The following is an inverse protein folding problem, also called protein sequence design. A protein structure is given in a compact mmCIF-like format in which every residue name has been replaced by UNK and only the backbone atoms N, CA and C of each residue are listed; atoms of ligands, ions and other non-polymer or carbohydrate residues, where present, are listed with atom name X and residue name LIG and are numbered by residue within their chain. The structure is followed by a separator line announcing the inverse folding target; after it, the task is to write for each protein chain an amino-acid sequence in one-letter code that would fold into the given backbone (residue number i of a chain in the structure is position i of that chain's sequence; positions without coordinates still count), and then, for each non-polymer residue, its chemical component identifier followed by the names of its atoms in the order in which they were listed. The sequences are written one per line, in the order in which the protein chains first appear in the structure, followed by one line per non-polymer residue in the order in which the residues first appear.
data_IF_740467278399
#
_entry.id   IF_740467278399
#
_cell.length_a   1.000
_cell.length_b   1.000
_cell.length_c   1.000
_cell.angle_alpha   90.00
_cell.angle_beta   90.00
_cell.angle_gamma   90.00
#
_symmetry.space_group_name_H-M   'P 1'
#
loop_
_entity.id
_entity.type
_entity.pdbx_description
1 polymer ?
#
# COMPACT_ATOMS: atom_id res chain seq x y z
N UNK A 1 -5.90 -2.36 -2.34
CA UNK A 1 -6.10 -2.39 -0.76
C UNK A 1 -4.69 -2.08 -0.18
N UNK A 2 -5.28 -1.06 1.11
CA UNK A 2 -3.83 -0.97 1.99
C UNK A 2 -4.43 -0.94 3.58
N UNK A 3 -3.84 -1.69 4.07
CA UNK A 3 -3.70 -1.82 5.49
C UNK A 3 -1.86 -1.17 6.32
N UNK A 4 -2.57 -0.72 8.05
CA UNK A 4 -1.09 -0.63 8.44
C UNK A 4 -1.28 -0.89 10.04
N UNK A 5 -0.36 -1.49 10.26
CA UNK A 5 -0.04 -1.84 12.17
C UNK A 5 0.91 -0.87 12.64
N UNK A 6 0.75 -1.46 13.81
CA UNK A 6 1.99 -0.63 14.86
C UNK A 6 3.24 -0.36 14.09
N UNK A 7 3.67 -1.76 12.85
CA UNK A 7 5.36 -1.57 12.88
C UNK A 7 5.59 -1.68 11.36
N UNK A 8 4.34 -1.98 10.23
CA UNK A 8 4.89 -1.84 9.25
C UNK A 8 3.36 -1.66 8.35
N UNK A 9 3.25 -0.98 7.10
CA UNK A 9 2.76 -1.00 6.04
C UNK A 9 2.31 -2.00 5.07
N UNK A 10 1.12 -1.90 4.87
CA UNK A 10 1.01 -3.37 3.45
C UNK A 10 -0.47 -2.39 2.03
N UNK A 11 0.44 -3.58 1.12
CA UNK A 11 -0.67 -3.21 0.13
C UNK A 11 -0.47 -3.62 -0.55
N UNK A 12 -2.17 -4.27 -1.59
CA UNK A 12 -1.51 -5.08 -2.75
C UNK A 12 -2.93 -4.11 -3.54
N UNK A 13 -1.90 -4.39 -4.77
CA UNK A 13 -2.34 -4.21 -6.49
C UNK A 13 -2.78 -5.38 -6.88
N UNK A 14 -4.33 -5.35 -7.31
CA UNK A 14 -5.33 -6.12 -7.87
C UNK A 14 -5.62 -5.65 -8.83
N UNK A 15 -6.10 -6.11 -9.92
CA UNK A 15 -7.16 -6.01 -10.83
C UNK A 15 -8.11 -6.84 -11.25
N UNK A 16 -9.46 -6.66 -11.41
CA UNK A 16 -10.84 -7.71 -11.85
C UNK A 16 -10.82 -7.69 -12.63
N UNK A 17 -10.17 -8.93 -13.32
CA UNK A 17 -11.03 -9.63 -14.19
C UNK A 17 -12.05 -10.87 -14.20
N UNK A 18 -12.44 -10.66 -15.01
CA UNK A 18 -14.47 -10.75 -15.17
C UNK A 18 -15.08 -10.17 -14.03
N UNK A 19 -15.29 -11.16 -12.74
CA UNK A 19 -15.99 -10.87 -11.73
C UNK A 19 -14.95 -11.30 -10.21
N UNK A 20 -13.76 -11.75 -10.91
CA UNK A 20 -12.46 -11.84 -9.43
C UNK A 20 -11.68 -10.88 -9.02
N UNK A 21 -11.42 -10.90 -8.22
CA UNK A 21 -9.72 -9.78 -8.37
C UNK A 21 -8.59 -10.90 -8.01
N UNK A 22 -7.94 -10.42 -9.41
CA UNK A 22 -6.44 -10.91 -9.38
C UNK A 22 -5.53 -10.17 -9.03
N UNK A 23 -4.42 -11.01 -8.26
CA UNK A 23 -3.49 -9.80 -7.60
C UNK A 23 -2.16 -9.99 -8.31
N UNK A 24 -1.79 -8.36 -8.93
CA UNK A 24 -0.57 -8.19 -9.21
C UNK A 24 0.40 -8.27 -8.99
N UNK A 25 0.84 -7.63 -7.28
CA UNK A 25 1.56 -7.65 -6.46
C UNK A 25 1.50 -6.61 -5.34
N UNK A 26 2.37 -7.75 -4.57
CA UNK A 26 2.02 -6.99 -3.16
C UNK A 26 3.19 -5.83 -2.86
N UNK A 27 2.82 -5.29 -1.94
CA UNK A 27 4.05 -4.76 -1.15
C UNK A 27 3.83 -4.45 0.61
N UNK A 28 4.94 -4.39 1.21
CA UNK A 28 5.09 -3.80 2.14
C UNK A 28 6.40 -3.05 2.88
N UNK A 29 6.07 -2.36 4.08
CA UNK A 29 7.32 -1.87 4.55
C UNK A 29 6.95 -1.71 5.77
N UNK A 30 8.47 -1.96 6.60
CA UNK A 30 8.29 -1.37 8.48
C UNK A 30 8.37 0.07 8.21
N UNK A 31 7.69 0.37 9.28
CA UNK A 31 7.67 1.92 9.60
C UNK A 31 9.23 2.22 10.31
N UNK A 32 9.67 3.43 10.25
CA UNK A 32 10.61 4.08 10.48
C UNK A 32 10.37 4.50 12.11
N UNK A 33 11.51 5.16 13.32
CA UNK A 33 11.68 5.29 14.78
C UNK A 33 10.21 5.95 14.66
N UNK A 34 9.89 7.28 13.90
CA UNK A 34 9.42 8.34 13.23
C UNK A 34 7.66 8.21 13.47
N UNK A 35 7.39 6.83 11.69
CA UNK A 35 6.61 7.01 11.78
C UNK A 35 5.88 5.97 12.94
N UNK A 36 6.30 4.67 13.21
CA UNK A 36 5.64 4.13 14.21
C UNK A 36 5.12 4.93 15.68
N UNK A 37 5.73 6.26 15.72
CA UNK A 37 5.12 6.72 16.24
C UNK A 37 3.43 7.84 16.10
N UNK A 38 3.40 7.39 14.73
CA UNK A 38 2.23 8.13 14.26
C UNK A 38 0.77 7.53 14.94
N UNK A 39 -0.28 8.23 14.77
CA UNK A 39 -1.84 7.56 15.10
C UNK A 39 -1.85 7.11 14.10
N UNK A 40 -3.10 6.39 14.36
CA UNK A 40 -3.45 5.17 13.61
C UNK A 40 -4.26 6.35 12.41
N UNK A 41 -5.04 6.80 12.15
CA UNK A 41 -5.01 7.54 10.86
C UNK A 41 -4.17 7.97 9.81
N UNK A 42 -2.97 7.97 10.77
CA UNK A 42 -1.86 8.44 10.09
C UNK A 42 -1.03 7.86 9.19
N UNK A 43 -0.93 6.39 10.00
CA UNK A 43 -0.17 5.19 9.76
C UNK A 43 -1.57 4.98 8.63
N UNK A 44 -2.57 4.78 8.38
CA UNK A 44 -3.74 4.06 7.31
C UNK A 44 -3.42 5.49 6.17
N UNK A 45 -3.48 7.01 6.39
CA UNK A 45 -2.91 7.50 5.66
C UNK A 45 -1.26 7.43 4.63
N UNK A 46 -0.11 6.87 5.95
CA UNK A 46 1.06 6.35 5.09
C UNK A 46 0.74 4.99 4.04
N UNK A 47 0.11 4.26 4.21
CA UNK A 47 -0.32 2.98 3.91
C UNK A 47 -1.12 3.36 2.43
N UNK A 48 -1.58 4.17 2.18
CA UNK A 48 -2.08 5.16 0.98
C UNK A 48 -1.25 5.39 0.36
N UNK A 49 -0.40 6.30 0.85
CA UNK A 49 0.76 7.22 -0.27
C UNK A 49 1.71 6.47 -0.22
N UNK A 50 2.13 5.35 0.19
CA UNK A 50 3.28 4.14 0.00
C UNK A 50 2.24 3.55 -0.90
N UNK A 51 1.27 3.05 -0.77
CA UNK A 51 0.49 2.19 -2.23
C UNK A 51 0.52 2.82 -3.52
N UNK A 52 0.07 3.89 -3.38
CA UNK A 52 0.19 4.87 -5.07
C UNK A 52 1.51 5.52 -5.36
N UNK A 53 2.86 5.34 -4.40
CA UNK A 53 4.40 5.87 -4.56
C UNK A 53 4.65 4.21 -5.00
N UNK A 54 4.24 3.05 -4.92
CA UNK A 54 4.94 1.97 -4.77
C UNK A 54 4.64 1.70 -6.08
N UNK A 55 3.12 1.55 -6.83
CA UNK A 55 2.40 1.09 -7.64
C UNK A 55 2.07 2.46 -8.89
N UNK A 56 2.76 3.18 -8.80
CA UNK A 56 2.69 4.39 -9.90
C UNK A 56 3.01 3.83 -11.42
N UNK A 57 3.99 2.57 -11.72
CA UNK A 57 4.38 2.32 -13.05
C UNK A 57 2.67 1.83 -13.46
N UNK A 58 2.31 0.73 -12.19
CA UNK A 58 1.06 -0.05 -12.97
C UNK A 58 -0.05 0.77 -13.36
N UNK A 59 -0.29 2.02 -12.06
CA UNK A 59 -1.51 2.24 -12.11
C UNK A 59 -1.18 4.00 -13.59
N UNK A 60 -0.36 4.36 -13.63
CA UNK A 60 -0.18 5.10 -14.68
C UNK A 60 0.52 4.71 -16.49
N UNK A 61 0.15 3.13 -16.02
CA UNK A 61 0.64 2.94 -17.65
C UNK A 61 1.90 3.14 -18.17
N UNK A 62 2.60 3.72 -17.68
CA UNK A 62 4.08 4.22 -17.63
C UNK A 62 5.56 2.99 -17.67
N UNK A 63 5.77 2.78 -18.36
CA UNK A 63 6.97 1.81 -18.58
C UNK A 63 8.25 2.05 -17.25
#
# INVERSE_FOLDING_TARGET
MCDASNYAVGAVLAQRVDKAAHVISYASRTLDSAQANYTTTEKELLAIAFALDKFRSYLLGSK
#
